data_IF_570772129446
#
_entry.id   IF_570772129446
#
_cell.length_a   1.000
_cell.length_b   1.000
_cell.length_c   1.000
_cell.angle_alpha   90.00
_cell.angle_beta   90.00
_cell.angle_gamma   90.00
#
_symmetry.space_group_name_H-M   'P 1'
#
loop_
_entity.id
_entity.type
_entity.pdbx_description
1 polymer ?
#
# COMPACT_ATOMS: atom_id res chain seq x y z
N UNK A 1 105.74 -20.66 66.23
CA UNK A 1 104.64 -21.73 66.04
C UNK A 1 103.50 -20.76 66.46
N UNK A 2 102.29 -20.29 65.64
CA UNK A 2 101.26 -19.98 66.04
C UNK A 2 100.80 -19.47 64.79
N UNK A 3 99.37 -20.22 64.36
CA UNK A 3 98.54 -20.36 63.83
C UNK A 3 97.98 -19.53 62.98
N UNK A 4 97.72 -18.03 61.71
CA UNK A 4 96.59 -17.69 61.50
C UNK A 4 95.04 -18.64 61.08
N UNK A 5 94.59 -18.29 61.92
CA UNK A 5 93.05 -19.56 61.13
C UNK A 5 92.32 -18.40 61.05
N UNK A 6 91.43 -18.39 60.49
CA UNK A 6 89.85 -18.38 60.49
C UNK A 6 89.41 -16.87 59.85
N UNK A 7 89.36 -16.05 58.82
CA UNK A 7 88.43 -15.13 58.25
C UNK A 7 88.23 -15.57 56.62
N UNK A 8 87.97 -16.91 56.22
CA UNK A 8 87.92 -17.42 54.47
C UNK A 8 86.31 -18.05 54.62
N UNK A 9 86.06 -18.72 55.76
CA UNK A 9 84.67 -20.17 55.70
C UNK A 9 83.58 -19.05 55.96
N UNK A 10 83.56 -17.51 56.70
CA UNK A 10 81.98 -16.96 56.90
C UNK A 10 81.94 -16.95 55.26
N UNK A 11 82.46 -16.34 54.90
CA UNK A 11 82.10 -15.45 53.04
C UNK A 11 81.82 -16.39 52.51
N UNK A 12 82.64 -17.29 52.58
CA UNK A 12 81.65 -18.60 51.38
C UNK A 12 80.40 -18.86 51.08
N UNK A 13 79.99 -19.26 52.83
CA UNK A 13 78.54 -19.55 52.94
C UNK A 13 77.45 -18.81 53.07
N UNK A 14 77.83 -17.37 53.25
CA UNK A 14 76.62 -16.81 52.92
C UNK A 14 76.78 -15.74 51.49
N UNK A 15 77.68 -16.07 50.52
CA UNK A 15 77.68 -16.19 49.72
C UNK A 15 76.58 -17.17 48.51
N UNK A 16 77.02 -18.70 49.08
CA UNK A 16 76.01 -19.60 48.79
C UNK A 16 74.53 -19.44 49.76
N UNK A 17 74.15 -19.15 50.50
CA UNK A 17 73.24 -18.82 50.99
C UNK A 17 72.36 -17.73 50.31
N UNK A 18 73.00 -16.68 49.83
CA UNK A 18 72.37 -15.24 48.80
C UNK A 18 72.27 -15.76 47.81
N UNK A 19 73.09 -17.18 47.30
CA UNK A 19 72.96 -17.26 46.03
C UNK A 19 71.45 -18.43 45.50
N UNK A 20 71.20 -19.20 46.65
CA UNK A 20 70.27 -20.19 47.04
C UNK A 20 68.64 -19.48 47.20
N UNK A 21 68.63 -18.08 47.78
CA UNK A 21 67.25 -17.18 47.62
C UNK A 21 67.39 -16.63 46.68
N UNK A 22 68.48 -16.19 46.32
CA UNK A 22 68.23 -15.53 44.28
C UNK A 22 67.51 -16.83 43.58
N UNK A 23 67.89 -17.59 43.86
CA UNK A 23 67.88 -18.82 42.57
C UNK A 23 66.18 -19.07 43.14
N UNK A 24 65.75 -18.73 44.41
CA UNK A 24 64.36 -18.97 44.78
C UNK A 24 63.27 -17.95 44.39
N UNK A 25 64.08 -16.64 44.63
CA UNK A 25 63.21 -15.31 44.49
C UNK A 25 62.98 -15.29 43.30
N UNK A 26 64.25 -15.57 41.89
CA UNK A 26 63.50 -15.96 40.59
C UNK A 26 62.68 -16.36 40.78
N UNK A 27 62.50 -18.27 41.23
CA UNK A 27 61.51 -19.06 40.52
C UNK A 27 60.37 -18.32 40.86
N UNK A 28 59.82 -18.10 41.91
CA UNK A 28 59.00 -17.43 42.99
C UNK A 28 58.76 -16.10 41.70
N UNK A 29 59.39 -14.86 41.26
CA UNK A 29 59.15 -14.24 40.56
C UNK A 29 58.70 -14.59 38.90
N UNK A 30 59.32 -16.09 38.58
CA UNK A 30 58.73 -16.51 37.31
C UNK A 30 57.63 -16.95 37.48
N UNK A 31 56.91 -17.72 38.59
CA UNK A 31 55.72 -18.12 38.82
C UNK A 31 54.83 -17.72 38.95
N UNK A 32 55.38 -16.31 39.79
CA UNK A 32 54.30 -14.78 39.86
C UNK A 32 53.82 -14.15 38.56
N UNK A 33 54.51 -14.02 37.92
CA UNK A 33 54.64 -13.74 35.85
C UNK A 33 53.86 -14.82 35.61
N UNK A 34 53.70 -16.19 35.57
CA UNK A 34 52.93 -16.46 35.04
C UNK A 34 51.46 -16.88 35.44
N UNK A 35 51.05 -16.60 37.16
CA UNK A 35 49.97 -16.57 37.46
C UNK A 35 49.35 -15.40 37.44
N UNK A 36 49.64 -14.07 37.08
CA UNK A 36 49.23 -12.85 36.63
C UNK A 36 49.15 -13.27 34.90
N UNK A 37 49.68 -13.64 33.98
CA UNK A 37 49.38 -13.70 32.66
C UNK A 37 48.20 -14.67 32.81
N UNK A 38 48.22 -15.67 33.31
CA UNK A 38 46.77 -16.28 33.38
C UNK A 38 45.30 -16.09 33.79
N UNK A 39 45.83 -14.98 35.16
CA UNK A 39 44.81 -14.14 35.53
C UNK A 39 44.40 -13.04 34.50
N UNK A 40 44.91 -12.29 33.55
CA UNK A 40 44.90 -11.73 32.58
C UNK A 40 43.76 -12.07 31.34
N UNK A 41 44.71 -13.47 30.86
CA UNK A 41 43.66 -14.42 30.19
C UNK A 41 42.70 -14.52 30.76
N UNK A 42 41.97 -14.62 31.51
CA UNK A 42 41.39 -15.05 32.32
C UNK A 42 39.82 -14.18 32.36
N UNK A 43 40.65 -13.07 32.44
CA UNK A 43 40.07 -11.47 32.98
C UNK A 43 39.48 -11.28 31.18
N UNK A 44 40.53 -11.15 30.50
CA UNK A 44 40.16 -11.06 28.61
C UNK A 44 38.85 -11.74 28.62
N UNK A 45 38.84 -13.19 28.89
CA UNK A 45 38.12 -14.38 28.11
C UNK A 45 36.46 -13.57 29.15
N UNK A 46 36.68 -13.77 30.17
CA UNK A 46 35.82 -12.85 30.74
C UNK A 46 34.75 -11.86 30.45
N UNK A 47 35.64 -11.18 29.85
CA UNK A 47 35.06 -9.39 29.08
C UNK A 47 34.51 -9.99 27.57
N UNK A 48 35.50 -10.68 26.72
CA UNK A 48 34.72 -11.03 25.81
C UNK A 48 33.61 -11.74 25.51
N UNK A 49 32.90 -12.47 26.94
CA UNK A 49 32.12 -13.63 27.29
C UNK A 49 30.74 -12.77 27.73
N UNK A 50 30.91 -11.58 28.28
CA UNK A 50 30.07 -10.47 28.80
C UNK A 50 29.41 -9.89 27.55
N UNK A 51 31.13 -9.29 26.54
CA UNK A 51 30.81 -8.18 25.62
C UNK A 51 29.12 -9.29 24.59
N UNK A 52 29.80 -10.38 24.29
CA UNK A 52 28.99 -11.04 23.42
C UNK A 52 27.63 -11.47 23.84
N UNK A 53 27.47 -11.69 25.39
CA UNK A 53 26.09 -11.70 26.15
C UNK A 53 25.30 -10.25 25.62
N UNK A 54 25.93 -9.40 25.45
CA UNK A 54 25.23 -8.03 25.68
C UNK A 54 24.67 -7.80 24.23
N UNK A 55 25.65 -8.00 23.47
CA UNK A 55 25.09 -8.00 21.54
C UNK A 55 24.04 -9.17 21.09
N UNK A 56 24.52 -10.50 22.06
CA UNK A 56 23.13 -11.22 21.63
C UNK A 56 21.70 -10.85 22.40
N UNK A 57 21.88 -10.27 23.81
CA UNK A 57 20.54 -9.47 24.03
C UNK A 57 20.27 -8.10 22.98
N UNK A 58 20.93 -7.18 22.47
CA UNK A 58 20.54 -6.54 21.47
C UNK A 58 20.22 -7.04 20.06
N UNK A 59 20.74 -8.30 19.95
CA UNK A 59 20.18 -8.83 18.22
C UNK A 59 18.66 -9.60 18.65
N UNK A 60 18.74 -10.09 20.09
CA UNK A 60 17.28 -10.36 20.08
C UNK A 60 15.99 -9.38 20.20
N UNK A 61 16.29 -7.97 21.06
CA UNK A 61 15.48 -7.35 20.75
C UNK A 61 15.38 -6.58 19.41
N UNK A 62 16.32 -6.42 18.56
CA UNK A 62 16.29 -6.30 17.30
C UNK A 62 15.34 -7.01 16.63
N UNK A 63 15.87 -8.48 16.47
CA UNK A 63 14.78 -9.23 15.76
C UNK A 63 13.19 -9.38 15.96
N UNK A 64 12.84 -9.48 17.88
CA UNK A 64 11.70 -9.07 17.96
C UNK A 64 11.30 -7.92 17.50
N UNK A 65 11.89 -6.65 17.04
CA UNK A 65 11.22 -5.24 16.78
C UNK A 65 10.63 -5.44 15.40
N UNK A 66 11.72 -6.84 14.55
CA UNK A 66 11.95 -6.59 13.01
C UNK A 66 10.57 -7.82 12.86
N UNK A 67 10.40 -8.64 14.01
CA UNK A 67 9.32 -9.61 13.60
C UNK A 67 7.71 -8.94 14.06
N UNK A 68 7.59 -8.02 14.96
CA UNK A 68 6.71 -7.26 14.98
C UNK A 68 6.08 -6.68 13.77
N UNK A 69 7.10 -5.49 13.24
CA UNK A 69 7.29 -4.81 12.35
C UNK A 69 6.58 -5.64 11.12
N UNK A 70 7.29 -6.44 10.89
CA UNK A 70 6.94 -7.57 9.56
C UNK A 70 5.27 -7.99 9.71
N UNK A 71 4.51 -8.42 11.00
CA UNK A 71 3.76 -8.53 11.25
C UNK A 71 2.32 -7.74 11.18
N UNK A 72 3.24 -6.17 11.41
CA UNK A 72 2.12 -5.33 11.14
C UNK A 72 1.99 -5.20 9.58
N UNK A 73 3.18 -5.02 8.93
CA UNK A 73 3.28 -4.85 7.12
C UNK A 73 2.72 -6.17 6.68
N UNK A 74 2.29 -7.22 7.26
CA UNK A 74 1.43 -8.02 7.13
C UNK A 74 0.38 -7.77 6.98
N UNK A 75 -0.22 -7.55 8.20
CA UNK A 75 -1.82 -6.88 8.23
C UNK A 75 -2.24 -5.83 7.50
N UNK A 76 -1.20 -5.10 7.65
CA UNK A 76 -1.49 -3.84 6.71
C UNK A 76 -1.52 -3.97 5.17
N UNK A 77 -1.02 -5.12 4.58
CA UNK A 77 -0.88 -5.37 3.01
C UNK A 77 -2.45 -6.14 2.95
N UNK A 78 -2.82 -6.55 4.01
CA UNK A 78 -3.88 -7.37 3.93
C UNK A 78 -5.34 -6.79 3.90
N UNK A 79 -5.10 -5.53 4.90
CA UNK A 79 -6.29 -4.38 4.94
C UNK A 79 -6.10 -3.39 3.50
N UNK A 80 -5.02 -3.39 3.08
CA UNK A 80 -4.79 -2.57 1.68
C UNK A 80 -4.85 -3.40 0.44
N UNK A 81 -5.04 -4.44 0.28
CA UNK A 81 -5.38 -5.71 -0.61
C UNK A 81 -6.58 -5.70 -0.69
N UNK A 82 -7.43 -5.97 0.79
CA UNK A 82 -9.05 -6.01 0.62
C UNK A 82 -9.41 -4.42 0.10
N UNK A 83 -9.28 -3.26 0.69
CA UNK A 83 -9.71 -1.98 0.40
C UNK A 83 -9.77 -1.86 -1.17
N UNK A 84 -8.54 -2.46 -1.51
CA UNK A 84 -8.11 -1.97 -3.08
C UNK A 84 -9.30 -3.39 -4.09
N UNK A 85 -9.34 -4.35 -3.16
CA UNK A 85 -10.30 -5.42 -4.03
C UNK A 85 -12.12 -4.51 -4.08
N UNK A 86 -12.24 -4.42 -2.85
CA UNK A 86 -13.70 -3.74 -2.59
C UNK A 86 -13.72 -2.30 -3.62
N UNK A 87 -12.98 -1.34 -3.64
CA UNK A 87 -13.05 -0.24 -4.11
C UNK A 87 -12.95 -0.52 -5.75
N UNK A 88 -12.18 -1.73 -6.47
CA UNK A 88 -12.17 -1.94 -8.11
C UNK A 88 -13.55 -2.74 -8.40
N UNK A 89 -14.20 -3.25 -7.15
CA UNK A 89 -15.52 -3.92 -7.37
C UNK A 89 -16.67 -2.93 -7.39
N UNK A 90 -16.51 -1.96 -6.40
CA UNK A 90 -17.59 -1.02 -6.41
C UNK A 90 -17.32 -0.09 -7.72
N UNK A 91 -16.49 0.39 -8.30
CA UNK A 91 -16.24 0.91 -9.25
C UNK A 91 -16.60 0.20 -10.66
N UNK A 92 -16.54 -0.88 -10.83
CA UNK A 92 -16.67 -1.61 -12.12
C UNK A 92 -18.03 -1.65 -12.07
N UNK A 93 -18.89 -2.10 -10.45
CA UNK A 93 -20.36 -1.90 -10.63
C UNK A 93 -20.64 -0.42 -10.96
N UNK A 94 -20.47 0.28 -10.14
CA UNK A 94 -20.93 1.51 -10.79
C UNK A 94 -20.92 2.23 -11.95
N UNK A 95 -19.49 1.66 -12.80
CA UNK A 95 -19.55 1.64 -14.32
C UNK A 95 -20.86 1.38 -14.85
N UNK A 96 -20.85 -0.04 -14.53
CA UNK A 96 -21.48 -1.02 -15.23
C UNK A 96 -23.20 -0.58 -15.36
N UNK A 97 -23.44 0.09 -14.09
CA UNK A 97 -24.98 0.15 -13.54
C UNK A 97 -25.25 1.49 -14.32
N UNK A 98 -24.26 2.57 -14.01
CA UNK A 98 -24.25 3.69 -15.14
C UNK A 98 -24.52 3.11 -16.39
N UNK A 99 -23.38 2.57 -17.30
CA UNK A 99 -23.57 2.41 -18.96
C UNK A 99 -24.79 1.87 -18.82
N UNK A 100 -25.81 0.78 -18.13
CA UNK A 100 -26.64 0.05 -18.45
C UNK A 100 -28.15 0.81 -18.50
N UNK A 101 -27.95 2.25 -17.82
CA UNK A 101 -28.99 3.48 -17.64
C UNK A 101 -29.97 3.18 -17.18
N UNK A 102 -29.29 2.30 -15.58
CA UNK A 102 -30.08 1.81 -14.83
C UNK A 102 -31.47 2.45 -13.69
N UNK A 103 -32.24 2.35 -13.71
CA UNK A 103 -33.10 3.51 -13.20
C UNK A 103 -32.84 4.21 -11.78
N UNK A 104 -32.77 4.98 -11.46
CA UNK A 104 -32.28 5.49 -10.05
C UNK A 104 -32.96 4.80 -9.36
N UNK A 105 -34.21 5.06 -8.99
CA UNK A 105 -34.63 4.13 -7.81
C UNK A 105 -34.43 2.45 -7.80
N UNK A 106 -33.66 2.35 -8.47
CA UNK A 106 -32.88 0.86 -8.43
C UNK A 106 -31.79 0.38 -8.55
N UNK A 107 -30.79 1.63 -8.56
CA UNK A 107 -29.47 1.80 -8.42
C UNK A 107 -29.19 0.88 -7.35
N UNK A 108 -29.76 0.60 -5.55
CA UNK A 108 -28.85 0.32 -4.84
C UNK A 108 -29.59 -1.50 -5.11
N UNK A 109 -30.41 -2.16 -5.38
CA UNK A 109 -30.98 -3.09 -5.98
C UNK A 109 -29.76 -3.98 -6.68
N UNK A 110 -29.79 -2.99 -8.28
CA UNK A 110 -29.31 -4.20 -8.38
C UNK A 110 -27.15 -3.89 -8.30
N UNK A 111 -27.09 -2.55 -7.38
CA UNK A 111 -25.73 -2.74 -6.60
C UNK A 111 -25.43 -4.30 -6.34
N UNK A 112 -26.44 -4.17 -4.90
CA UNK A 112 -26.35 -5.63 -4.14
C UNK A 112 -26.86 -6.77 -5.36
N UNK A 113 -27.22 -6.94 -6.23
CA UNK A 113 -27.34 -8.07 -6.87
C UNK A 113 -25.75 -8.37 -6.80
N UNK A 114 -25.46 -7.45 -8.06
CA UNK A 114 -24.05 -7.46 -8.61
C UNK A 114 -22.89 -7.53 -7.84
N UNK A 115 -23.24 -6.93 -6.43
CA UNK A 115 -22.23 -7.77 -5.61
C UNK A 115 -21.63 -9.22 -5.02
N UNK A 116 -23.36 -9.51 -5.06
CA UNK A 116 -23.61 -11.13 -4.58
C UNK A 116 -22.71 -12.01 -5.46
N UNK A 117 -22.36 -11.47 -6.33
CA UNK A 117 -22.31 -12.11 -7.67
C UNK A 117 -20.84 -11.77 -8.19
N UNK A 118 -20.06 -10.98 -7.73
CA UNK A 118 -18.79 -10.03 -7.98
C UNK A 118 -17.71 -11.47 -6.86
N UNK A 119 -17.06 -11.87 -7.99
CA UNK A 119 -15.50 -12.21 -7.69
C UNK A 119 -14.60 -11.55 -8.39
N UNK A 120 -13.45 -11.69 -7.32
CA UNK A 120 -12.02 -10.73 -7.49
C UNK A 120 -11.13 -11.72 -7.17
N UNK A 121 -10.46 -12.15 -8.30
CA UNK A 121 -9.56 -13.00 -8.79
C UNK A 121 -8.17 -12.24 -9.52
N UNK A 122 -7.28 -12.73 -9.16
CA UNK A 122 -6.09 -12.24 -10.22
C UNK A 122 -6.04 -11.12 -10.23
N UNK A 123 -6.37 -10.52 -9.37
CA UNK A 123 -6.65 -8.65 -9.28
C UNK A 123 -7.50 -7.90 -10.40
N UNK A 124 -8.50 -8.93 -10.91
CA UNK A 124 -9.61 -7.89 -12.10
C UNK A 124 -11.02 -8.93 -11.35
N UNK A 125 -12.14 -7.76 -11.20
CA UNK A 125 -13.44 -8.34 -10.82
C UNK A 125 -14.23 -8.82 -11.85
N UNK A 126 -14.57 -9.67 -11.66
CA UNK A 126 -15.45 -10.56 -13.02
C UNK A 126 -17.10 -11.36 -11.96
N UNK A 127 -17.99 -11.49 -13.01
CA UNK A 127 -19.40 -12.13 -12.31
C UNK A 127 -19.23 -13.57 -13.89
N UNK A 128 -19.21 -14.68 -13.32
CA UNK A 128 -19.87 -15.65 -14.15
C UNK A 128 -18.47 -16.02 -15.34
N UNK A 129 -17.39 -15.63 -14.68
CA UNK A 129 -16.20 -15.94 -15.30
C UNK A 129 -15.86 -14.39 -16.22
N UNK A 130 -16.83 -13.37 -16.80
CA UNK A 130 -16.51 -12.63 -17.39
C UNK A 130 -16.76 -11.23 -16.62
N UNK A 131 -16.00 -10.11 -17.47
CA UNK A 131 -16.01 -8.75 -17.12
C UNK A 131 -16.98 -8.07 -16.45
N UNK A 132 -17.38 -7.92 -15.43
CA UNK A 132 -18.76 -6.95 -14.58
C UNK A 132 -19.18 -5.60 -15.73
N UNK A 133 -18.66 -5.11 -16.47
CA UNK A 133 -19.09 -5.24 -17.78
C UNK A 133 -19.87 -5.62 -19.05
N UNK A 134 -18.88 -6.84 -19.25
CA UNK A 134 -19.50 -7.59 -20.37
C UNK A 134 -21.20 -8.52 -19.67
N UNK A 135 -20.75 -9.30 -18.51
CA UNK A 135 -22.14 -9.18 -17.58
C UNK A 135 -23.12 -9.21 -17.33
N UNK A 136 -22.44 -7.05 -17.17
CA UNK A 136 -23.80 -6.18 -17.05
C UNK A 136 -24.67 -6.00 -18.09
N UNK A 137 -24.16 -5.75 -19.28
CA UNK A 137 -24.49 -5.59 -20.94
C UNK A 137 -25.15 -6.91 -21.07
N UNK A 138 -24.92 -7.76 -20.92
CA UNK A 138 -25.62 -9.23 -21.07
C UNK A 138 -26.95 -9.23 -20.26
N UNK A 139 -26.71 -9.08 -19.22
CA UNK A 139 -28.01 -9.19 -17.47
C UNK A 139 -28.66 -8.21 -18.30
N UNK A 140 -28.59 -6.72 -18.28
CA UNK A 140 -29.30 -5.37 -18.66
C UNK A 140 -29.83 -6.26 -20.03
N UNK A 141 -29.66 -6.65 -20.96
CA UNK A 141 -30.23 -6.89 -22.37
C UNK A 141 -31.29 -8.56 -22.02
N UNK A 142 -31.37 -8.92 -21.19
CA UNK A 142 -32.41 -10.04 -20.74
C UNK A 142 -32.74 -9.88 -19.33
N UNK A 143 -32.49 -10.78 -18.52
CA UNK A 143 -32.82 -10.72 -17.02
C UNK A 143 -32.95 -9.70 -16.43
N UNK A 144 -31.96 -9.16 -15.99
CA UNK A 144 -32.21 -7.70 -15.88
C UNK A 144 -33.04 -6.33 -16.60
N UNK A 145 -33.23 -6.55 -17.88
CA UNK A 145 -34.30 -5.48 -18.46
C UNK A 145 -35.08 -4.67 -17.94
N UNK A 146 -36.06 -5.13 -17.15
CA UNK A 146 -37.15 -4.74 -16.16
C UNK A 146 -36.10 -3.41 -15.29
N UNK A 147 -34.84 -3.45 -14.99
CA UNK A 147 -33.92 -2.42 -13.97
C UNK A 147 -33.80 -1.43 -14.93
N UNK A 148 -33.76 -1.50 -16.12
CA UNK A 148 -33.35 -0.33 -17.11
C UNK A 148 -34.00 0.37 -17.49
N UNK A 149 -33.89 1.63 -17.57
CA UNK A 149 -35.18 2.68 -18.23
C UNK A 149 -35.18 2.30 -19.40
N UNK A 150 -36.37 2.39 -20.03
CA UNK A 150 -36.26 2.69 -21.93
C UNK A 150 -35.61 3.37 -22.26
N UNK A 151 -34.82 2.79 -23.09
CA UNK A 151 -34.38 3.63 -24.46
C UNK A 151 -35.40 5.07 -24.32
N UNK A 152 -34.78 6.29 -24.36
CA UNK A 152 -35.62 7.67 -24.66
C UNK A 152 -36.22 7.34 -26.13
N UNK A 153 -37.40 7.20 -25.81
CA UNK A 153 -38.29 6.88 -26.58
C UNK A 153 -38.40 8.26 -27.41
N UNK A 154 -38.04 8.56 -28.08
CA UNK A 154 -37.87 9.61 -29.28
C UNK A 154 -39.64 9.37 -30.19
N UNK A 155 -41.00 8.70 -29.50
CA UNK A 155 -42.09 8.91 -29.47
C UNK A 155 -41.95 11.04 -29.42
N UNK A 156 -42.38 11.14 -30.30
CA UNK A 156 -43.42 12.81 -30.50
C UNK A 156 -44.16 12.85 -29.03
N UNK A 157 -44.22 13.58 -28.43
CA UNK A 157 -44.94 14.54 -27.20
C UNK A 157 -44.57 14.26 -25.61
N UNK A 158 -43.56 13.42 -25.51
CA UNK A 158 -42.61 13.56 -24.06
C UNK A 158 -42.00 14.65 -23.70
N UNK A 159 -42.35 15.51 -22.55
CA UNK A 159 -41.77 16.48 -22.49
C UNK A 159 -41.10 16.26 -21.43
N UNK A 160 -39.80 15.58 -21.29
CA UNK A 160 -38.79 14.46 -20.57
C UNK A 160 -36.98 15.33 -20.88
N UNK A 161 -36.89 16.27 -20.01
CA UNK A 161 -35.41 16.39 -19.89
C UNK A 161 -34.59 16.37 -21.18
N UNK A 162 -35.25 17.70 -21.99
CA UNK A 162 -33.26 17.98 -22.89
C UNK A 162 -32.66 18.66 -22.35
N UNK A 163 -30.91 18.04 -21.74
CA UNK A 163 -29.77 18.57 -21.30
C UNK A 163 -29.65 19.22 -22.87
N UNK A 164 -29.62 20.27 -22.95
CA UNK A 164 -30.04 21.45 -23.68
C UNK A 164 -28.58 21.44 -24.61
N UNK A 165 -27.74 20.66 -25.65
CA UNK A 165 -27.10 21.04 -26.53
C UNK A 165 -27.71 22.71 -26.97
N UNK A 166 -26.86 23.06 -27.28
CA UNK A 166 -27.28 24.87 -27.95
C UNK A 166 -26.96 24.61 -28.90
N UNK A 167 -28.80 24.49 -29.94
CA UNK A 167 -28.76 24.02 -31.33
C UNK A 167 -28.45 25.27 -31.85
N UNK A 168 -27.15 25.45 -32.68
CA UNK A 168 -26.34 26.13 -33.78
C UNK A 168 -27.46 26.12 -34.28
N UNK A 169 -28.05 27.08 -34.52
CA UNK A 169 -29.04 27.58 -35.77
C UNK A 169 -28.52 28.23 -37.02
N UNK A 170 -27.00 28.73 -36.76
CA UNK A 170 -26.93 29.66 -37.82
C UNK A 170 -26.60 28.92 -38.89
N UNK A 171 -26.27 27.33 -38.74
CA UNK A 171 -25.90 26.55 -39.69
C UNK A 171 -27.27 25.46 -40.16
N UNK A 172 -28.55 25.31 -39.55
CA UNK A 172 -29.63 25.07 -39.84
C UNK A 172 -29.81 25.26 -41.34
N UNK A 173 -30.65 24.69 -42.23
CA UNK A 173 -31.01 25.22 -43.07
C UNK A 173 -32.68 26.03 -43.00
N UNK A 174 -33.06 26.89 -43.61
CA UNK A 174 -34.21 27.45 -43.06
C UNK A 174 -35.39 26.64 -43.70
N UNK A 175 -36.43 26.75 -43.16
CA UNK A 175 -37.62 25.39 -43.64
C UNK A 175 -38.60 26.51 -43.26
N UNK A 176 -39.38 26.76 -43.90
CA UNK A 176 -40.69 27.84 -43.28
C UNK A 176 -42.12 26.54 -42.70
N UNK A 177 -42.11 25.59 -43.02
CA UNK A 177 -43.06 24.65 -42.78
C UNK A 177 -42.54 24.01 -41.26
N UNK A 178 -41.34 24.29 -41.01
CA UNK A 178 -40.58 23.68 -40.00
C UNK A 178 -40.46 24.93 -39.31
N UNK A 179 -40.00 26.16 -39.15
CA UNK A 179 -40.32 27.14 -38.63
C UNK A 179 -42.22 27.60 -37.83
N UNK A 180 -42.92 27.14 -39.01
CA UNK A 180 -44.40 27.25 -38.40
C UNK A 180 -44.69 25.94 -37.43
N UNK A 181 -44.40 24.68 -37.84
CA UNK A 181 -44.01 23.81 -36.85
C UNK A 181 -43.42 24.43 -35.15
N UNK A 182 -42.50 24.99 -35.60
CA UNK A 182 -41.82 25.14 -33.93
C UNK A 182 -42.19 26.50 -33.48
N UNK A 183 -42.77 27.25 -34.24
CA UNK A 183 -43.35 28.40 -33.60
C UNK A 183 -44.80 27.68 -32.74
N UNK A 184 -45.64 27.20 -33.22
CA UNK A 184 -45.88 26.23 -32.29
C UNK A 184 -45.82 25.59 -31.13
N UNK A 185 -44.39 25.07 -30.92
CA UNK A 185 -44.28 24.21 -30.07
C UNK A 185 -43.50 24.97 -29.21
N UNK A 186 -42.01 25.80 -29.63
CA UNK A 186 -41.83 26.37 -29.06
C UNK A 186 -41.47 27.90 -29.93
N UNK A 187 -41.85 28.83 -29.41
CA UNK A 187 -41.90 30.01 -30.17
C UNK A 187 -40.33 30.73 -29.83
N UNK A 188 -39.94 30.79 -28.66
CA UNK A 188 -38.61 31.21 -28.40
C UNK A 188 -37.54 30.82 -29.43
N UNK A 189 -37.37 29.48 -29.38
CA UNK A 189 -36.23 29.00 -30.55
C UNK A 189 -36.85 29.09 -32.17
N UNK A 190 -38.10 29.04 -32.60
CA UNK A 190 -38.22 29.64 -33.72
C UNK A 190 -37.99 30.95 -34.36
N UNK A 191 -38.07 32.01 -33.06
CA UNK A 191 -37.45 33.16 -33.54
C UNK A 191 -35.93 33.37 -33.47
N UNK A 192 -35.29 32.71 -32.78
CA UNK A 192 -34.05 32.43 -32.65
C UNK A 192 -33.38 31.62 -33.97
N UNK A 193 -33.97 30.87 -34.29
CA UNK A 193 -33.61 30.06 -35.95
C UNK A 193 -33.57 31.35 -36.57
N UNK A 194 -35.02 31.75 -36.88
CA UNK A 194 -35.42 32.89 -37.95
C UNK A 194 -34.40 34.11 -37.91
N UNK A 195 -33.92 34.71 -36.76
CA UNK A 195 -33.13 35.62 -36.76
C UNK A 195 -32.23 35.08 -37.18
N UNK A 196 -31.21 33.86 -36.96
CA UNK A 196 -29.72 33.19 -37.10
C UNK A 196 -29.81 33.23 -38.29
N UNK A 197 -30.50 33.19 -39.16
CA UNK A 197 -30.86 32.18 -40.70
C UNK A 197 -31.22 33.79 -41.99
N UNK A 198 -31.05 34.72 -41.12
CA UNK A 198 -31.58 36.43 -41.56
C UNK A 198 -33.08 36.14 -42.27
N UNK A 199 -33.90 35.61 -41.59
CA UNK A 199 -35.10 35.48 -41.84
C UNK A 199 -36.28 36.36 -40.63
N UNK A 200 -35.48 36.91 -40.04
CA UNK A 200 -36.30 37.59 -38.76
C UNK A 200 -37.44 38.08 -38.91
N UNK A 201 -37.38 38.60 -40.05
CA UNK A 201 -38.69 39.53 -40.57
C UNK A 201 -40.32 39.11 -40.40
N UNK A 202 -39.98 37.37 -40.29
CA UNK A 202 -41.11 36.58 -40.08
C UNK A 202 -41.26 36.55 -38.39
N UNK A 203 -40.51 37.81 -37.39
CA UNK A 203 -41.31 37.42 -35.80
C UNK A 203 -41.96 38.58 -35.87
N UNK A 204 -42.59 39.38 -36.92
CA UNK A 204 -43.55 40.39 -36.55
C UNK A 204 -44.92 40.18 -36.18
#
# INVERSE_FOLDING_TARGET
MTTETTTTDTSTEDVSGLKSKNADLKRERDEFKRKLDAAQKLLDEAEDNAAAGDELAKLQRDFNRLQSSFNDLTAERDTLASDLKTTRVDGAISAAIASGNVRPEMVEAVEAIMHRKAVYEDGAATIDGKSIADFAKTYFAKDGSHFVRAADNAGADATGNNGAKSVDYSNKPFGLGEYQAMLKTNPESAKAWASATGNGFLNG
#
